data_IF_159510509309
#
_entry.id   IF_159510509309
#
_cell.length_a   1.000
_cell.length_b   1.000
_cell.length_c   1.000
_cell.angle_alpha   90.00
_cell.angle_beta   90.00
_cell.angle_gamma   90.00
#
_symmetry.space_group_name_H-M   'P 1'
#
loop_
_entity.id
_entity.type
_entity.pdbx_description
1 polymer ?
#
# COMPACT_ATOMS: atom_id res chain seq x y z
N UNK A 1 6.78 -4.00 21.29
CA UNK A 1 6.86 -4.78 19.84
C UNK A 1 8.53 -4.25 19.61
N UNK A 2 9.26 -5.33 18.71
CA UNK A 2 10.50 -4.56 18.12
C UNK A 2 10.20 -3.92 17.51
N UNK A 3 10.88 -2.76 17.62
CA UNK A 3 10.96 -1.58 16.11
C UNK A 3 11.47 -0.20 17.02
N UNK A 4 11.22 1.10 16.18
CA UNK A 4 11.54 2.42 16.74
C UNK A 4 10.24 3.32 16.08
N UNK A 5 9.91 3.90 17.15
CA UNK A 5 9.12 5.75 16.51
C UNK A 5 9.96 6.63 16.65
N UNK A 6 9.71 7.63 15.85
CA UNK A 6 9.73 9.11 15.83
C UNK A 6 8.71 10.07 16.17
N UNK A 7 8.69 10.47 16.79
CA UNK A 7 7.58 11.55 17.91
C UNK A 7 7.91 12.26 18.79
N UNK A 8 7.60 13.99 18.55
CA UNK A 8 7.93 15.26 18.95
C UNK A 8 9.41 15.12 18.83
N UNK A 9 9.84 15.37 18.05
CA UNK A 9 11.31 15.31 17.54
C UNK A 9 12.32 14.21 18.68
N UNK A 10 11.67 13.27 18.97
CA UNK A 10 12.20 12.03 19.62
C UNK A 10 12.10 10.47 19.25
N UNK A 11 13.00 9.65 19.49
CA UNK A 11 12.99 8.55 18.91
C UNK A 11 12.73 7.52 20.28
N UNK A 12 12.11 6.95 19.98
CA UNK A 12 11.43 5.76 21.08
C UNK A 12 11.24 4.84 21.21
N UNK A 13 10.45 3.57 21.82
CA UNK A 13 9.52 2.54 21.72
C UNK A 13 8.75 3.01 21.00
N UNK A 14 8.00 1.71 20.55
CA UNK A 14 6.59 1.71 19.43
C UNK A 14 6.00 2.26 20.51
N UNK A 15 5.81 1.52 21.63
CA UNK A 15 4.71 1.63 23.21
C UNK A 15 4.62 3.01 23.48
N UNK A 16 5.61 3.76 23.33
CA UNK A 16 5.97 4.80 23.77
C UNK A 16 5.39 5.89 22.78
N UNK A 17 4.92 5.41 21.68
CA UNK A 17 4.86 6.73 20.57
C UNK A 17 3.00 6.54 20.90
N UNK A 18 2.45 8.16 21.37
CA UNK A 18 1.48 8.11 21.52
C UNK A 18 0.82 9.32 20.88
N UNK A 19 -0.50 9.60 20.90
CA UNK A 19 -0.93 10.82 20.40
C UNK A 19 -2.57 11.05 21.23
N UNK A 20 -2.63 12.19 21.19
CA UNK A 20 -3.51 12.68 22.22
C UNK A 20 -5.26 12.14 21.45
N UNK A 21 -5.97 11.91 22.59
CA UNK A 21 -7.14 11.47 21.67
C UNK A 21 -7.96 12.70 21.12
N UNK A 22 -7.13 13.69 21.17
CA UNK A 22 -8.08 15.13 20.62
C UNK A 22 -7.30 15.50 19.30
N UNK A 23 -6.27 14.80 18.96
CA UNK A 23 -5.78 14.74 17.63
C UNK A 23 -6.86 14.71 16.76
N UNK A 24 -6.89 15.81 15.28
CA UNK A 24 -8.00 15.50 14.40
C UNK A 24 -7.43 14.33 13.01
N UNK A 25 -6.10 13.71 13.29
CA UNK A 25 -5.58 12.56 12.31
C UNK A 25 -6.66 11.52 13.52
N UNK A 26 -7.30 11.50 14.48
CA UNK A 26 -7.88 10.21 14.99
C UNK A 26 -9.06 10.54 14.64
N UNK A 27 -9.48 11.79 15.77
CA UNK A 27 -11.29 12.13 15.50
C UNK A 27 -11.69 12.19 14.35
N UNK A 28 -11.03 12.66 13.29
CA UNK A 28 -11.24 12.73 11.63
C UNK A 28 -11.38 12.02 10.82
N UNK A 29 -9.81 11.19 10.63
CA UNK A 29 -9.12 10.84 10.08
C UNK A 29 -8.78 11.66 9.11
N UNK A 30 -8.13 12.92 9.06
CA UNK A 30 -7.62 13.96 9.23
C UNK A 30 -5.82 13.83 8.90
N UNK A 31 -5.65 13.28 8.21
CA UNK A 31 -3.87 12.43 8.09
C UNK A 31 -3.64 11.89 7.16
N UNK A 32 -2.18 11.81 6.80
CA UNK A 32 -1.87 11.30 5.31
C UNK A 32 -0.38 10.44 5.93
N UNK A 33 -0.30 9.02 5.32
CA UNK A 33 0.90 8.43 5.54
C UNK A 33 1.50 8.02 4.18
N UNK A 34 2.72 7.43 4.44
CA UNK A 34 3.15 6.61 3.38
C UNK A 34 4.30 5.80 4.07
N UNK A 35 3.83 4.51 3.17
CA UNK A 35 4.68 3.16 3.43
C UNK A 35 5.90 2.78 2.44
N UNK A 36 7.19 3.08 3.12
CA UNK A 36 8.04 2.14 2.15
C UNK A 36 8.84 1.44 3.18
N UNK A 37 9.68 0.13 2.36
CA UNK A 37 9.79 -1.31 3.14
C UNK A 37 11.53 -1.71 2.81
N UNK A 38 12.06 -2.04 4.03
CA UNK A 38 13.37 -2.10 4.11
C UNK A 38 13.81 -3.64 3.60
N UNK A 39 14.48 -4.43 2.75
CA UNK A 39 14.59 -5.59 2.24
C UNK A 39 16.58 -5.63 2.05
N UNK A 40 16.20 -6.65 3.20
CA UNK A 40 18.37 -7.21 3.25
C UNK A 40 19.04 -5.53 3.44
N UNK A 41 18.69 -4.73 4.20
CA UNK A 41 19.12 -3.56 4.99
C UNK A 41 19.06 -2.58 3.87
N UNK A 42 18.35 -2.62 2.61
CA UNK A 42 17.85 -1.66 1.88
C UNK A 42 16.81 -1.07 1.63
N UNK A 43 16.29 0.26 1.44
CA UNK A 43 15.06 0.69 1.15
C UNK A 43 14.76 0.68 -0.36
N UNK A 44 13.66 0.06 -0.72
CA UNK A 44 13.29 0.09 -1.93
C UNK A 44 12.53 1.32 -2.77
N UNK A 45 12.74 2.23 -3.90
CA UNK A 45 12.18 2.79 -4.13
C UNK A 45 11.84 3.87 -3.11
N UNK A 46 12.28 4.11 -1.80
CA UNK A 46 12.20 5.43 -1.13
C UNK A 46 11.84 6.83 -1.56
N UNK A 47 12.57 7.17 -2.56
CA UNK A 47 12.09 8.63 -3.50
C UNK A 47 10.86 9.00 -4.05
N UNK A 48 10.30 7.79 -4.33
CA UNK A 48 9.09 7.72 -4.86
C UNK A 48 8.25 7.76 -3.85
N UNK A 49 8.24 7.01 -3.00
CA UNK A 49 7.79 7.18 -1.61
C UNK A 49 7.49 8.49 -0.93
N UNK A 50 8.51 9.41 -0.86
CA UNK A 50 8.81 10.47 -0.47
C UNK A 50 8.01 11.47 -1.32
N UNK A 51 8.15 11.32 -3.03
CA UNK A 51 7.43 11.92 -3.56
C UNK A 51 6.06 12.45 -3.20
N UNK A 52 5.29 10.56 -3.28
CA UNK A 52 3.88 10.40 -2.93
C UNK A 52 3.30 11.17 -1.60
N UNK A 53 4.48 10.98 -0.34
CA UNK A 53 4.05 11.64 0.92
C UNK A 53 4.42 12.78 0.87
N UNK A 54 4.84 13.73 0.03
CA UNK A 54 4.67 15.03 0.01
C UNK A 54 3.50 15.91 -0.99
N UNK A 55 3.54 14.89 -2.24
CA UNK A 55 2.07 15.10 -3.15
C UNK A 55 1.06 14.95 -1.73
N UNK A 56 0.73 14.00 -1.23
CA UNK A 56 -0.51 13.92 -0.52
C UNK A 56 -0.11 14.93 1.10
N UNK A 57 0.94 15.48 1.19
CA UNK A 57 1.22 16.47 2.42
C UNK A 57 0.47 17.97 1.70
N UNK A 58 0.84 18.45 0.25
CA UNK A 58 0.04 19.19 -0.20
C UNK A 58 -1.28 18.91 -0.33
N UNK A 59 -2.09 18.17 -1.13
CA UNK A 59 -3.37 18.27 -1.50
C UNK A 59 -4.06 18.08 -0.04
N UNK A 60 -4.03 17.73 0.91
CA UNK A 60 -4.14 17.74 2.68
C UNK A 60 -3.99 19.28 3.41
N UNK A 61 -2.66 19.97 2.51
CA UNK A 61 -2.62 21.18 3.29
C UNK A 61 -1.91 20.91 4.60
N UNK A 62 -0.95 19.78 4.73
CA UNK A 62 -0.08 19.61 6.49
C UNK A 62 1.35 20.39 6.20
N UNK A 63 1.78 20.96 6.75
CA UNK A 63 3.09 20.89 7.38
C UNK A 63 3.78 20.18 7.84
N UNK A 64 4.76 19.14 7.59
CA UNK A 64 4.91 17.99 8.85
C UNK A 64 6.43 18.88 9.45
N UNK A 65 6.51 19.81 9.10
CA UNK A 65 7.25 20.70 10.08
C UNK A 65 9.23 20.72 9.99
N UNK A 66 9.48 19.84 8.74
CA UNK A 66 10.48 18.84 8.73
C UNK A 66 10.59 18.70 7.10
N UNK A 67 11.99 18.89 6.53
CA UNK A 67 12.47 18.89 5.31
C UNK A 67 12.67 17.44 4.83
N UNK A 68 12.15 17.39 3.74
CA UNK A 68 12.47 16.11 2.53
C UNK A 68 13.57 15.66 3.47
N UNK A 69 14.55 15.94 3.54
CA UNK A 69 16.24 15.28 4.07
C UNK A 69 16.17 14.70 5.13
N UNK A 70 15.46 15.32 5.90
CA UNK A 70 14.84 15.37 7.95
C UNK A 70 13.69 14.25 7.86
N UNK A 71 13.13 13.95 7.25
CA UNK A 71 11.97 12.51 6.55
C UNK A 71 13.05 11.50 6.75
N UNK A 72 13.54 11.63 5.39
CA UNK A 72 14.69 10.29 4.74
C UNK A 72 15.38 9.83 6.27
N UNK A 73 16.25 11.27 6.61
CA UNK A 73 17.35 10.50 7.58
C UNK A 73 16.24 9.53 9.08
N UNK A 74 15.37 10.77 9.28
CA UNK A 74 14.14 9.92 10.39
C UNK A 74 13.91 8.72 9.76
N UNK A 75 13.30 8.12 8.73
CA UNK A 75 13.11 6.39 8.41
C UNK A 75 14.53 5.46 8.52
N UNK A 76 15.83 6.53 8.41
CA UNK A 76 17.03 5.34 8.37
C UNK A 76 17.71 5.22 10.00
N UNK A 77 17.53 6.34 10.55
CA UNK A 77 17.59 5.81 12.18
C UNK A 77 16.49 5.48 12.86
N UNK A 78 14.99 5.25 12.40
CA UNK A 78 14.39 4.29 13.36
C UNK A 78 14.42 2.91 12.63
N UNK A 79 14.91 2.68 11.43
CA UNK A 79 15.48 1.29 11.21
C UNK A 79 16.73 0.90 11.89
N UNK A 80 17.85 1.93 12.00
CA UNK A 80 18.87 1.62 12.09
C UNK A 80 18.74 1.26 14.02
N UNK A 81 17.82 2.25 14.88
CA UNK A 81 17.74 2.13 16.19
C UNK A 81 17.24 0.88 16.52
N UNK A 82 15.85 0.30 15.29
CA UNK A 82 15.44 -0.95 15.47
C UNK A 82 16.73 -2.60 14.96
N UNK A 83 17.57 -1.58 14.82
CA UNK A 83 18.47 -2.60 13.87
C UNK A 83 17.64 -3.78 13.17
N UNK A 84 16.91 -3.95 12.61
CA UNK A 84 15.93 -4.64 11.63
C UNK A 84 16.74 -4.21 9.98
N UNK A 85 16.71 -5.60 9.47
CA UNK A 85 17.16 -5.72 8.23
C UNK A 85 16.01 -5.55 7.13
N UNK A 86 14.69 -6.34 7.82
CA UNK A 86 13.80 -6.11 6.49
C UNK A 86 12.40 -5.65 7.48
N UNK A 87 12.31 -4.22 7.06
CA UNK A 87 11.17 -3.43 7.94
C UNK A 87 10.02 -3.32 7.21
N UNK A 88 8.97 -2.94 7.91
CA UNK A 88 8.17 -1.83 7.75
C UNK A 88 8.16 -0.69 7.77
N UNK A 89 8.35 0.56 7.44
CA UNK A 89 8.61 1.61 7.45
C UNK A 89 7.48 2.69 7.51
N UNK A 90 7.18 3.39 8.12
CA UNK A 90 6.09 4.35 8.02
C UNK A 90 6.35 5.99 8.24
N UNK A 91 5.90 6.87 7.34
CA UNK A 91 5.94 8.43 7.74
C UNK A 91 4.15 8.51 7.93
N UNK A 92 3.97 9.42 8.84
CA UNK A 92 2.78 10.42 9.17
C UNK A 92 2.54 11.46 9.31
N UNK A 93 1.33 12.23 8.85
CA UNK A 93 1.49 13.70 9.47
C UNK A 93 0.23 13.62 9.51
N UNK A 94 -0.48 14.19 10.73
CA UNK A 94 -2.07 14.65 11.54
C UNK A 94 -2.09 15.45 11.33
N UNK A 95 -3.57 16.24 11.22
CA UNK A 95 -3.86 17.77 11.54
C UNK A 95 -3.55 17.93 13.00
N UNK A 96 -3.25 17.35 13.83
CA UNK A 96 -2.69 17.34 14.64
C UNK A 96 -4.27 18.26 15.97
N UNK A 97 -3.77 19.22 17.04
CA UNK A 97 -5.00 19.70 17.43
C UNK A 97 -5.52 21.36 17.36
N UNK A 98 -6.03 21.73 17.39
CA UNK A 98 -6.96 22.85 17.00
C UNK A 98 -6.13 23.81 18.45
N UNK A 99 -6.24 25.13 18.43
CA UNK A 99 -6.79 26.03 19.17
C UNK A 99 -7.35 25.78 20.07
N UNK A 100 -7.46 25.95 21.21
CA UNK A 100 -8.61 25.99 22.14
C UNK A 100 -9.52 26.88 22.22
N UNK A 101 -10.82 26.37 21.96
CA UNK A 101 -12.04 26.39 21.66
C UNK A 101 -12.12 26.64 20.28
N UNK A 102 -11.40 26.12 19.08
CA UNK A 102 -11.62 26.54 17.59
C UNK A 102 -11.63 25.27 17.10
N UNK A 103 -12.96 25.32 16.20
CA UNK A 103 -12.66 24.31 15.33
C UNK A 103 -12.55 24.58 13.84
N UNK A 104 -11.98 25.54 13.62
CA UNK A 104 -10.97 25.56 12.18
C UNK A 104 -9.73 24.97 12.11
N UNK A 105 -9.66 24.32 11.14
CA UNK A 105 -8.68 23.11 10.66
C UNK A 105 -7.22 23.94 10.76
N UNK A 106 -7.14 25.45 10.07
CA UNK A 106 -6.04 26.51 9.98
C UNK A 106 -5.24 26.88 11.69
N UNK A 107 -6.14 26.29 12.40
CA UNK A 107 -5.49 27.05 13.58
C UNK A 107 -4.92 25.62 14.57
N UNK A 108 -4.65 24.34 13.54
CA UNK A 108 -4.21 23.17 14.20
C UNK A 108 -2.34 23.21 14.09
N UNK A 109 -1.85 22.61 15.29
CA UNK A 109 -0.72 22.54 14.60
C UNK A 109 -0.51 20.84 14.38
N UNK A 110 0.35 20.94 13.39
CA UNK A 110 0.54 19.56 12.19
C UNK A 110 1.43 18.79 13.27
N UNK A 111 1.58 17.36 13.44
CA UNK A 111 2.34 16.49 14.02
C UNK A 111 2.61 15.75 12.57
N UNK A 112 4.46 15.78 12.47
CA UNK A 112 5.07 14.42 11.97
C UNK A 112 5.62 13.49 12.71
N UNK A 113 5.15 12.35 12.44
CA UNK A 113 6.01 11.20 12.69
C UNK A 113 6.25 9.91 11.68
N UNK A 114 7.38 9.29 13.26
CA UNK A 114 7.36 7.96 11.54
C UNK A 114 7.83 6.55 12.59
N UNK A 115 7.83 5.84 11.93
CA UNK A 115 7.89 4.10 12.64
C UNK A 115 8.41 2.95 12.02
N UNK A 116 9.82 2.42 12.40
CA UNK A 116 9.67 0.79 11.60
C UNK A 116 9.31 -0.02 12.94
N UNK A 117 9.00 -0.91 12.21
CA UNK A 117 8.66 -2.68 13.04
C UNK A 117 9.15 -3.61 11.81
N UNK A 118 9.62 -4.90 12.22
CA UNK A 118 9.70 -5.92 11.68
C UNK A 118 8.94 -6.18 10.05
N UNK A 119 9.17 -6.17 9.31
CA UNK A 119 8.39 -6.40 7.50
C UNK A 119 7.14 -6.81 7.86
N UNK A 120 5.59 -6.10 7.93
CA UNK A 120 4.68 -7.29 7.58
C UNK A 120 4.13 -6.68 6.27
N UNK A 121 3.98 -8.40 6.00
CA UNK A 121 3.14 -9.32 4.88
C UNK A 121 1.51 -8.79 5.03
N UNK A 122 1.43 -8.20 3.48
CA UNK A 122 -0.51 -8.76 3.56
C UNK A 122 -0.53 -10.09 3.08
N UNK A 123 0.19 -10.32 2.40
CA UNK A 123 0.03 -12.49 2.21
C UNK A 123 1.36 -12.70 2.57
N UNK A 124 1.38 -13.49 4.02
CA UNK A 124 2.28 -14.59 4.52
C UNK A 124 3.44 -14.90 3.31
N UNK A 125 4.70 -15.58 2.99
CA UNK A 125 5.41 -16.53 2.21
C UNK A 125 4.42 -17.92 2.11
N UNK A 126 3.81 -18.32 2.93
CA UNK A 126 2.89 -19.56 3.01
C UNK A 126 1.81 -19.13 1.84
N UNK A 127 0.87 -18.07 2.21
CA UNK A 127 -0.11 -17.32 1.58
C UNK A 127 0.51 -16.86 0.08
N UNK A 128 1.36 -16.38 0.25
CA UNK A 128 2.36 -15.98 -1.44
C UNK A 128 2.00 -17.54 -2.33
N UNK A 129 2.50 -18.63 -2.00
CA UNK A 129 3.12 -20.17 -2.59
C UNK A 129 2.30 -20.11 -2.99
N UNK A 130 0.73 -20.47 -2.29
CA UNK A 130 -0.91 -21.13 -2.79
C UNK A 130 -1.67 -20.07 -3.28
N UNK A 131 -1.33 -19.07 -3.17
CA UNK A 131 -2.25 -17.97 -3.71
C UNK A 131 -3.11 -17.26 -2.55
N UNK A 132 -4.13 -16.49 -2.45
CA UNK A 132 -4.85 -15.89 -1.56
C UNK A 132 -6.33 -15.48 -2.64
N UNK A 133 -7.23 -16.37 -1.35
CA UNK A 133 -9.24 -16.12 -1.52
C UNK A 133 -9.24 -14.68 -1.37
N UNK A 134 -9.60 -13.85 -3.06
CA UNK A 134 -10.15 -12.86 -2.99
C UNK A 134 -11.62 -12.94 -2.84
N UNK A 135 -12.41 -11.67 -2.49
CA UNK A 135 -13.62 -11.42 -2.51
C UNK A 135 -14.12 -10.15 -3.04
N UNK A 136 -14.64 -10.00 -4.07
CA UNK A 136 -15.61 -8.88 -4.33
C UNK A 136 -16.74 -8.68 -3.43
N UNK A 137 -16.33 -7.31 -2.34
CA UNK A 137 -17.47 -7.21 -1.61
C UNK A 137 -18.49 -6.10 -1.75
N UNK A 138 -19.40 -6.22 -1.34
CA UNK A 138 -21.05 -5.43 -1.48
C UNK A 138 -20.45 -3.68 -0.98
N UNK A 139 -19.55 -3.49 -0.33
CA UNK A 139 -19.77 -2.09 0.67
C UNK A 139 -18.36 -1.74 -0.93
N UNK A 140 -18.99 -0.47 -0.86
CA UNK A 140 -18.26 0.18 -2.48
C UNK A 140 -17.21 1.42 -1.75
N UNK A 141 -15.93 1.52 -2.42
CA UNK A 141 -14.98 2.48 -2.58
C UNK A 141 -15.82 3.44 -2.09
N UNK A 142 -15.00 4.35 -0.95
CA UNK A 142 -15.47 6.06 -0.72
C UNK A 142 -15.44 6.77 -2.56
N UNK A 143 -16.44 7.37 -2.97
CA UNK A 143 -16.18 8.10 -3.87
C UNK A 143 -15.03 8.96 -4.32
N UNK A 144 -14.31 9.00 -5.34
CA UNK A 144 -13.03 9.96 -5.49
C UNK A 144 -13.40 11.33 -5.80
N UNK A 145 -14.55 11.79 -5.72
CA UNK A 145 -15.25 13.30 -5.59
C UNK A 145 -15.43 13.37 -4.18
N UNK A 146 -15.61 12.81 -3.29
CA UNK A 146 -15.51 13.02 -1.61
C UNK A 146 -14.29 12.90 -0.97
N UNK A 147 -13.35 11.75 -1.68
CA UNK A 147 -12.09 11.72 -0.38
C UNK A 147 -10.54 11.28 -2.14
N UNK A 148 -10.07 12.05 -2.34
CA UNK A 148 -9.23 12.02 -3.48
C UNK A 148 -8.26 10.68 -3.08
N UNK A 149 -8.06 9.80 -3.94
CA UNK A 149 -7.75 8.37 -3.85
C UNK A 149 -6.37 8.50 -4.09
N UNK A 150 -5.45 9.34 -4.67
CA UNK A 150 -4.27 9.34 -5.24
C UNK A 150 -3.25 10.19 -3.87
N UNK A 151 -4.41 10.92 -2.64
CA UNK A 151 -4.06 11.22 -1.44
C UNK A 151 -4.45 9.53 -0.09
N UNK A 152 -2.77 8.96 -0.02
CA UNK A 152 -2.68 8.31 1.13
C UNK A 152 -3.38 8.34 2.33
N UNK A 153 -4.53 7.80 2.68
CA UNK A 153 -5.69 8.44 4.06
C UNK A 153 -5.73 7.20 4.53
N UNK A 154 -6.45 7.46 6.06
CA UNK A 154 -6.59 6.70 7.02
C UNK A 154 -8.33 6.30 6.87
N UNK A 155 -8.91 6.60 5.76
CA UNK A 155 -10.37 5.94 5.49
C UNK A 155 -10.51 4.80 5.01
N UNK A 156 -10.79 3.79 6.13
CA UNK A 156 -10.08 2.47 5.72
C UNK A 156 -11.71 1.71 6.44
N UNK A 157 -12.66 2.34 6.53
CA UNK A 157 -14.01 1.73 7.17
C UNK A 157 -15.05 0.93 6.27
N UNK A 158 -14.82 1.26 4.57
CA UNK A 158 -15.44 1.02 3.55
C UNK A 158 -14.02 -0.13 3.44
N UNK A 159 -12.91 -0.64 3.35
CA UNK A 159 -12.30 -2.03 3.65
C UNK A 159 -12.56 -2.92 4.82
N UNK A 160 -12.92 -2.38 5.95
CA UNK A 160 -12.65 -3.25 6.97
C UNK A 160 -13.90 -3.59 6.53
N UNK A 161 -14.87 -2.97 6.57
CA UNK A 161 -16.31 -3.79 6.10
C UNK A 161 -16.56 -4.44 5.13
N UNK A 162 -15.86 -4.42 4.17
CA UNK A 162 -15.53 -5.44 3.14
C UNK A 162 -14.71 -6.32 3.64
N UNK A 163 -13.45 -6.38 4.33
CA UNK A 163 -12.96 -7.34 5.39
C UNK A 163 -13.83 -8.27 5.93
N UNK A 164 -14.62 -7.85 6.52
CA UNK A 164 -15.60 -8.62 7.20
C UNK A 164 -16.24 -9.65 6.80
N UNK A 165 -17.04 -8.96 5.39
CA UNK A 165 -17.99 -9.51 4.16
C UNK A 165 -16.81 -10.77 3.76
N UNK A 166 -15.50 -10.63 3.57
CA UNK A 166 -15.09 -11.43 2.81
C UNK A 166 -14.49 -12.98 3.82
N UNK A 167 -14.06 -12.76 5.24
CA UNK A 167 -14.20 -13.31 5.92
C UNK A 167 -15.46 -14.51 6.09
N UNK A 168 -16.69 -13.65 6.20
CA UNK A 168 -17.85 -14.29 6.41
C UNK A 168 -18.15 -15.32 5.37
N UNK A 169 -17.54 -14.68 3.80
CA UNK A 169 -17.73 -15.68 2.94
C UNK A 169 -16.28 -16.83 2.78
N UNK A 170 -15.78 -16.69 3.87
CA UNK A 170 -14.50 -18.06 3.91
C UNK A 170 -13.51 -17.17 2.84
N UNK A 171 -13.56 -16.02 2.56
CA UNK A 171 -12.03 -15.25 1.90
C UNK A 171 -11.41 -14.86 2.97
N UNK A 172 -10.08 -14.46 2.05
CA UNK A 172 -8.87 -13.82 2.77
C UNK A 172 -8.87 -12.54 2.79
N UNK A 173 -9.25 -11.53 1.78
CA UNK A 173 -9.24 -10.14 1.96
C UNK A 173 -9.67 -9.91 0.36
N UNK A 174 -10.55 -8.74 0.49
CA UNK A 174 -11.33 -7.84 -0.20
C UNK A 174 -10.59 -6.97 -1.50
N UNK A 175 -11.24 -6.81 -2.88
CA UNK A 175 -11.87 -6.20 -3.69
C UNK A 175 -12.82 -5.27 -3.56
N UNK A 176 -12.53 -3.71 -3.50
CA UNK A 176 -14.21 -2.95 -3.73
C UNK A 176 -14.23 -2.41 -4.93
N UNK A 177 -15.55 -1.77 -5.00
CA UNK A 177 -15.78 -1.53 -6.51
C UNK A 177 -16.57 -0.30 -6.04
N UNK A 178 -16.04 0.75 -7.03
CA UNK A 178 -16.99 1.94 -7.13
C UNK A 178 -18.86 1.54 -7.28
N UNK A 179 -19.41 3.07 -7.64
CA UNK A 179 -20.97 2.45 -7.37
C UNK A 179 -21.38 2.59 -8.85
N UNK A 180 -20.53 2.47 -9.79
CA UNK A 180 -20.54 1.74 -11.33
C UNK A 180 -20.49 0.46 -11.73
N UNK A 181 -19.79 0.11 -10.16
CA UNK A 181 -19.59 -1.77 -10.22
C UNK A 181 -18.07 -2.12 -11.25
N UNK A 182 -17.49 -0.69 -11.08
CA UNK A 182 -16.14 -0.68 -11.82
C UNK A 182 -14.95 -1.21 -10.61
N UNK A 183 -14.07 -2.31 -10.76
CA UNK A 183 -12.90 -2.40 -9.82
C UNK A 183 -12.16 -1.65 -9.19
N UNK A 184 -12.01 -1.51 -8.15
CA UNK A 184 -11.17 -0.04 -7.48
C UNK A 184 -10.05 -0.71 -7.47
N UNK A 185 -9.86 -0.85 -5.90
CA UNK A 185 -8.88 -1.31 -4.79
C UNK A 185 -9.14 -2.24 -3.27
N UNK A 186 -7.91 -3.01 -3.16
CA UNK A 186 -7.96 -3.37 -1.52
C UNK A 186 -7.54 -2.85 -0.39
N UNK A 187 -7.36 -3.49 0.89
CA UNK A 187 -6.91 -2.72 2.17
C UNK A 187 -5.38 -2.75 1.53
N UNK A 188 -4.67 -1.74 1.59
CA UNK A 188 -3.10 -1.61 1.43
C UNK A 188 -2.83 -2.08 -0.28
N UNK A 189 -3.63 -2.62 -0.86
CA UNK A 189 -3.23 -2.85 -2.27
C UNK A 189 -3.88 -2.26 -3.36
N UNK A 190 -3.31 -2.46 -4.49
CA UNK A 190 -3.79 -2.22 -6.22
C UNK A 190 -3.83 -3.77 -6.73
N UNK A 191 -5.11 -4.09 -7.80
CA UNK A 191 -5.36 -5.14 -8.58
C UNK A 191 -5.19 -4.90 -9.82
N UNK A 192 -4.41 -6.19 -10.57
CA UNK A 192 -4.07 -6.68 -11.94
C UNK A 192 -4.82 -7.52 -12.13
N UNK A 193 -5.84 -7.95 -13.44
CA UNK A 193 -6.32 -8.76 -14.03
C UNK A 193 -4.91 -9.38 -15.48
N UNK A 194 -5.27 -10.56 -15.42
CA UNK A 194 -4.08 -10.68 -16.84
C UNK A 194 -5.14 -11.57 -17.87
N UNK A 195 -4.94 -11.36 -19.24
CA UNK A 195 -5.64 -12.47 -20.24
C UNK A 195 -4.87 -12.62 -21.13
N UNK A 196 -4.76 -13.86 -21.05
CA UNK A 196 -3.75 -14.55 -22.25
C UNK A 196 -3.84 -14.68 -23.54
N UNK A 197 -2.70 -14.38 -24.40
CA UNK A 197 -2.78 -14.57 -25.23
C UNK A 197 -1.23 -14.49 -26.16
N UNK A 198 -1.47 -13.95 -27.65
CA UNK A 198 0.43 -14.46 -28.10
C UNK A 198 0.99 -12.99 -27.46
N UNK A 199 0.50 -12.22 -27.07
CA UNK A 199 1.03 -11.09 -26.55
C UNK A 199 -0.02 -10.75 -24.72
N UNK A 200 0.39 -11.17 -23.93
CA UNK A 200 -0.42 -11.36 -22.10
C UNK A 200 -0.73 -10.08 -22.42
N UNK A 201 -2.04 -9.32 -21.75
CA UNK A 201 -2.62 -8.38 -21.92
C UNK A 201 -2.75 -8.26 -20.23
N UNK A 202 -2.31 -7.29 -19.56
CA UNK A 202 -2.15 -6.70 -17.95
C UNK A 202 -2.81 -5.40 -17.57
N UNK A 203 -3.76 -5.73 -17.52
CA UNK A 203 -5.40 -4.42 -16.87
C UNK A 203 -5.08 -4.07 -15.92
N UNK A 204 -4.76 -2.75 -15.20
CA UNK A 204 -5.23 -2.44 -13.68
C UNK A 204 -6.21 -1.34 -13.57
N UNK A 205 -6.84 -1.03 -12.73
CA UNK A 205 -7.76 0.07 -12.80
C UNK A 205 -6.89 1.66 -12.91
N UNK A 206 -7.54 2.59 -13.28
CA UNK A 206 -7.22 3.72 -13.49
C UNK A 206 -7.78 4.54 -12.50
N UNK A 207 -9.01 4.55 -12.35
CA UNK A 207 -9.93 5.16 -11.49
C UNK A 207 -10.15 4.81 -10.12
N UNK A 208 -10.41 5.92 -9.02
CA UNK A 208 -10.76 5.39 -7.47
C UNK A 208 -9.18 4.55 -6.82
N UNK A 209 -8.70 4.54 -7.54
CA UNK A 209 -7.04 3.44 -6.54
C UNK A 209 -5.99 4.35 -6.35
N UNK A 210 -5.29 4.61 -5.17
CA UNK A 210 -4.24 4.96 -5.37
C UNK A 210 -3.11 4.55 -6.14
N UNK A 211 -2.20 5.91 -6.40
CA UNK A 211 -0.60 5.45 -7.34
C UNK A 211 0.12 4.30 -6.59
N UNK A 212 -0.22 3.29 -6.29
CA UNK A 212 0.63 2.85 -5.67
C UNK A 212 2.20 2.38 -6.33
N UNK A 213 3.47 2.69 -5.51
CA UNK A 213 4.57 2.60 -6.04
C UNK A 213 4.68 1.21 -6.34
N UNK A 214 4.65 -0.44 -5.78
CA UNK A 214 4.28 -1.10 -6.51
C UNK A 214 3.46 -1.11 -7.62
N UNK A 215 2.65 -0.90 -7.78
CA UNK A 215 1.59 -0.57 -8.82
C UNK A 215 2.62 -0.55 -9.84
N UNK A 216 3.20 0.65 -9.89
CA UNK A 216 3.83 1.24 -11.19
C UNK A 216 5.17 0.29 -11.48
N UNK A 217 5.69 0.08 -10.83
CA UNK A 217 6.68 -0.93 -10.78
C UNK A 217 6.43 -2.28 -11.32
N UNK A 218 5.13 -2.74 -11.14
CA UNK A 218 4.69 -4.06 -11.72
C UNK A 218 3.78 -3.51 -13.37
N UNK A 219 3.83 -2.08 -13.41
CA UNK A 219 3.32 -1.60 -14.91
C UNK A 219 4.85 -1.28 -15.88
N UNK A 220 5.66 -1.46 -15.39
CA UNK A 220 6.84 -1.13 -15.72
C UNK A 220 7.80 -2.72 -16.21
N UNK A 221 7.33 -3.38 -15.19
CA UNK A 221 8.17 -4.44 -15.21
C UNK A 221 6.98 -5.53 -16.48
N UNK A 222 5.87 -5.34 -16.48
CA UNK A 222 5.19 -5.88 -17.21
C UNK A 222 5.75 -5.66 -18.48
N UNK A 223 5.59 -4.26 -19.01
CA UNK A 223 5.81 -3.63 -20.51
C UNK A 223 7.15 -4.56 -21.06
N UNK A 224 8.32 -4.39 -20.06
CA UNK A 224 9.66 -4.61 -19.88
C UNK A 224 9.41 -6.03 -20.46
N UNK A 225 8.29 -7.23 -20.05
CA UNK A 225 8.22 -8.53 -19.84
C UNK A 225 7.47 -8.83 -21.47
N UNK A 226 7.28 -8.11 -22.26
CA UNK A 226 6.19 -8.24 -23.22
C UNK A 226 4.71 -8.02 -23.21
N UNK A 227 4.35 -8.15 -22.15
CA UNK A 227 2.73 -7.34 -21.77
C UNK A 227 2.20 -6.70 -22.67
N UNK A 228 1.65 -6.47 -23.67
CA UNK A 228 0.52 -5.25 -23.39
C UNK A 228 -0.20 -4.85 -22.09
N UNK A 229 0.24 -3.71 -21.74
CA UNK A 229 -0.27 -3.14 -20.32
C UNK A 229 -1.14 -2.22 -20.59
N UNK A 230 -2.55 -2.14 -20.21
CA UNK A 230 -3.71 -1.46 -20.05
C UNK A 230 -4.04 -0.77 -18.47
N UNK A 231 -3.92 0.52 -18.46
CA UNK A 231 -4.61 1.28 -17.16
C UNK A 231 -5.89 1.83 -17.99
N UNK A 232 -6.56 1.42 -17.48
CA UNK A 232 -8.02 1.26 -17.34
C UNK A 232 -9.36 1.38 -16.42
N UNK A 233 -10.40 1.13 -16.43
CA UNK A 233 -11.48 0.87 -16.53
C UNK A 233 -11.46 -0.81 -16.50
N UNK A 234 -11.85 -1.49 -15.29
CA UNK A 234 -12.03 -2.97 -14.92
C UNK A 234 -13.46 -3.16 -14.29
N UNK A 235 -13.96 -3.88 -15.33
CA UNK A 235 -15.56 -4.48 -14.86
C UNK A 235 -15.19 -5.61 -13.73
N UNK A 236 -16.18 -5.99 -12.98
CA UNK A 236 -16.17 -6.84 -12.01
C UNK A 236 -16.27 -7.93 -12.73
N UNK A 237 -17.09 -8.17 -13.90
CA UNK A 237 -17.14 -9.01 -14.50
C UNK A 237 -16.04 -9.63 -15.82
N UNK A 238 -15.45 -8.48 -16.25
CA UNK A 238 -13.89 -8.53 -16.71
C UNK A 238 -13.13 -9.53 -15.78
N UNK A 239 -13.01 -8.80 -14.59
CA UNK A 239 -11.73 -9.32 -13.56
C UNK A 239 -12.09 -10.89 -13.62
N UNK A 240 -13.33 -11.60 -13.28
CA UNK A 240 -14.02 -12.61 -12.88
C UNK A 240 -13.62 -13.77 -14.35
N UNK A 241 -13.66 -13.12 -15.45
CA UNK A 241 -12.93 -13.78 -16.41
C UNK A 241 -11.38 -13.58 -16.66
N UNK A 242 -10.45 -13.46 -16.21
CA UNK A 242 -8.94 -12.88 -16.14
C UNK A 242 -8.68 -14.62 -15.76
N UNK A 243 -7.58 -15.10 -17.08
CA UNK A 243 -6.83 -16.10 -17.01
C UNK A 243 -5.80 -16.21 -15.39
N UNK A 244 -5.33 -15.21 -14.62
CA UNK A 244 -4.31 -14.60 -14.02
C UNK A 244 -5.15 -13.54 -12.51
N UNK A 245 -4.92 -13.40 -11.64
CA UNK A 245 -5.46 -11.95 -10.98
C UNK A 245 -3.91 -12.12 -10.03
N UNK A 246 -3.58 -11.03 -9.90
CA UNK A 246 -2.41 -10.39 -8.68
C UNK A 246 -2.96 -9.39 -8.34
N UNK A 247 -2.15 -8.96 -6.90
CA UNK A 247 -2.36 -7.97 -5.88
C UNK A 247 -0.86 -7.61 -6.20
N UNK A 248 -0.98 -5.97 -6.51
CA UNK A 248 0.27 -5.22 -6.02
C UNK A 248 0.38 -4.04 -4.36
N UNK A 249 1.25 -4.76 -3.42
CA UNK A 249 1.51 -4.00 -1.95
C UNK A 249 3.12 -3.76 -2.59
N UNK A 250 3.13 -2.80 -1.48
CA UNK A 250 4.60 -2.82 -1.01
C UNK A 250 5.08 -3.74 0.31
N UNK A 251 3.87 -4.33 0.61
CA UNK A 251 3.96 -5.36 2.03
C UNK A 251 4.05 -6.81 0.93
N UNK A 252 4.28 -6.82 -0.04
CA UNK A 252 4.54 -8.53 -1.06
C UNK A 252 4.60 -8.57 -1.83
N UNK A 253 5.14 -7.41 -3.00
CA UNK A 253 5.34 -6.83 -4.41
C UNK A 253 4.03 -7.22 -4.98
N UNK A 254 4.40 -8.50 -5.82
CA UNK A 254 2.93 -9.09 -6.89
C UNK A 254 2.53 -10.36 -5.90
N UNK A 255 1.20 -10.14 -5.61
CA UNK A 255 0.76 -11.47 -4.65
C UNK A 255 -0.24 -12.01 -5.40
N UNK A 256 -0.20 -13.36 -5.69
CA UNK A 256 -1.39 -13.84 -6.61
C UNK A 256 -2.30 -14.43 -6.31
N UNK A 257 -3.55 -14.10 -6.97
CA UNK A 257 -4.76 -15.02 -6.38
C UNK A 257 -5.25 -16.29 -6.77
N UNK A 258 -5.55 -16.82 -5.57
CA UNK A 258 -5.94 -18.43 -6.29
C UNK A 258 -7.52 -18.64 -6.34
N UNK A 259 -8.23 -18.11 -5.60
CA UNK A 259 -10.00 -17.80 -6.43
C UNK A 259 -10.14 -16.21 -5.99
N UNK A 260 -11.21 -16.24 -6.32
CA UNK A 260 -12.28 -14.97 -6.72
C UNK A 260 -13.91 -15.55 -6.41
N UNK A 261 -14.11 -14.60 -5.53
CA UNK A 261 -15.68 -15.56 -4.94
C UNK A 261 -15.90 -17.02 -4.76
N UNK A 262 -14.68 -17.60 -4.48
CA UNK A 262 -14.42 -19.18 -4.36
C UNK A 262 -14.20 -19.79 -5.81
N UNK A 263 -14.45 -19.30 -6.35
CA UNK A 263 -14.20 -19.74 -8.29
C UNK A 263 -12.11 -19.53 -8.21
N UNK A 264 -12.25 -20.60 -8.78
CA UNK A 264 -10.68 -20.69 -9.05
C UNK A 264 -10.20 -19.93 -10.16
N UNK A 265 -8.93 -18.87 -10.26
CA UNK A 265 -8.73 -17.97 -10.94
C UNK A 265 -8.02 -18.89 -12.58
N UNK A 266 -8.65 -18.44 -13.73
CA UNK A 266 -8.27 -19.26 -15.08
C UNK A 266 -8.43 -20.77 -15.03
N UNK A 267 -9.36 -21.34 -13.76
CA UNK A 267 -9.47 -22.42 -13.89
C UNK A 267 -8.17 -23.52 -13.39
N UNK A 268 -7.47 -22.91 -12.49
CA UNK A 268 -6.16 -23.63 -12.22
C UNK A 268 -6.21 -24.15 -10.91
N UNK A 269 -5.54 -25.05 -10.27
CA UNK A 269 -5.52 -25.85 -9.08
C UNK A 269 -4.60 -24.44 -8.19
N UNK A 270 -4.87 -24.43 -6.74
CA UNK A 270 -4.52 -24.03 -5.71
C UNK A 270 -2.77 -24.11 -5.93
N UNK A 271 -1.69 -23.05 -5.54
CA UNK A 271 -0.79 -22.70 -6.25
C UNK A 271 -0.01 -22.76 -7.70
N UNK A 272 -0.98 -23.10 -8.38
CA UNK A 272 -0.46 -22.39 -9.66
C UNK A 272 -1.35 -21.30 -10.10
N UNK A 273 -0.84 -20.05 -10.56
CA UNK A 273 -0.91 -18.75 -10.54
C UNK A 273 -0.64 -18.19 -11.69
N UNK A 274 -0.41 -19.18 -12.73
CA UNK A 274 0.60 -18.95 -14.42
C UNK A 274 1.34 -18.17 -14.26
N UNK A 275 1.94 -18.22 -15.18
CA UNK A 275 3.33 -17.39 -15.98
C UNK A 275 3.35 -16.23 -16.10
N UNK A 276 2.71 -15.29 -16.14
CA UNK A 276 2.98 -14.06 -15.96
C UNK A 276 3.24 -13.49 -14.08
N UNK A 277 2.09 -14.15 -13.93
CA UNK A 277 2.41 -13.41 -12.16
C UNK A 277 3.65 -14.06 -11.57
N UNK A 278 3.85 -15.00 -12.11
CA UNK A 278 5.18 -16.19 -11.66
C UNK A 278 6.33 -15.08 -11.81
N UNK A 279 6.57 -14.53 -13.20
CA UNK A 279 7.27 -13.92 -13.89
C UNK A 279 7.52 -12.31 -13.17
N UNK A 280 6.39 -11.72 -12.85
CA UNK A 280 6.52 -10.22 -12.14
C UNK A 280 6.74 -10.73 -10.84
N UNK A 281 6.60 -11.58 -10.13
CA UNK A 281 6.99 -11.55 -8.85
C UNK A 281 8.67 -11.67 -8.70
N UNK A 282 8.77 -12.57 -9.62
CA UNK A 282 10.55 -13.13 -9.60
C UNK A 282 10.84 -11.60 -9.86
N UNK A 283 10.58 -10.98 -10.43
CA UNK A 283 11.22 -9.85 -11.55
C UNK A 283 10.73 -8.48 -10.25
N UNK A 284 9.87 -8.37 -10.17
CA UNK A 284 10.00 -7.67 -8.53
C UNK A 284 10.65 -7.54 -7.35
N UNK A 285 11.15 -8.59 -7.20
CA UNK A 285 11.92 -8.72 -5.62
C UNK A 285 13.76 -8.77 -6.63
N UNK A 286 14.08 -9.12 -7.77
CA UNK A 286 15.54 -8.87 -8.02
C UNK A 286 15.59 -7.59 -8.44
N UNK A 287 14.64 -7.18 -8.22
CA UNK A 287 14.66 -5.13 -8.60
C UNK A 287 15.69 -4.73 -6.95
N UNK A 288 15.38 -5.74 -5.74
CA UNK A 288 15.73 -5.15 -4.49
C UNK A 288 17.43 -5.18 -4.50
N UNK A 289 18.11 -5.99 -5.52
CA UNK A 289 19.30 -6.31 -5.71
C UNK A 289 19.81 -4.92 -6.40
N UNK A 290 19.00 -4.17 -7.22
CA UNK A 290 19.93 -3.13 -8.12
C UNK A 290 19.54 -2.13 -7.19
N UNK A 291 21.28 -1.37 -7.35
CA UNK A 291 21.49 -0.15 -6.77
C UNK A 291 20.71 1.15 -7.36
N UNK A 292 19.84 1.07 -8.42
CA UNK A 292 19.21 2.01 -8.96
C UNK A 292 17.62 2.28 -8.39
N UNK A 293 17.14 1.12 -7.66
CA UNK A 293 16.42 1.13 -7.18
C UNK A 293 16.04 1.18 -5.48
N UNK A 294 17.12 1.33 -5.30
CA UNK A 294 17.67 0.65 -3.56
C UNK A 294 18.29 1.62 -2.98
N UNK A 295 18.22 1.82 -1.47
CA UNK A 295 19.19 2.87 -0.91
C UNK A 295 19.50 2.07 0.17
N UNK A 296 21.23 1.90 0.80
CA UNK A 296 21.59 0.94 1.85
C UNK A 296 20.66 2.02 2.91
N UNK A 297 20.45 1.22 4.02
CA UNK A 297 20.17 2.11 5.11
C UNK A 297 21.38 2.55 5.71
N UNK A 298 21.88 3.43 6.27
CA UNK A 298 22.60 3.56 7.46
C UNK A 298 22.87 3.41 8.89
N UNK A 299 22.76 2.33 9.26
CA UNK A 299 23.43 1.86 10.33
C UNK A 299 24.03 2.45 11.18
N UNK A 300 23.85 3.05 12.44
CA UNK A 300 24.49 3.17 13.23
C UNK A 300 25.82 2.57 13.72
N UNK A 301 26.79 2.98 13.90
CA UNK A 301 28.35 1.98 14.28
C UNK A 301 28.24 1.85 15.25
#
# INVERSE_FOLDING_TARGET
>A
MEGCAYIDGKFVAPEAATISIFDWGFLHSDATYDVAHVWQGRFFRLDDHLDRFEASLAALRLDPGVTRERMRDVMHECVARAALRDAYVELLCTRGRPAPGSRDPRTCTNRFMAFAIPFVWIADPERQRRGVDLVVATPQRIPARSVDPHVKNYHWLDFVAGLFEAYDRGGETVVLTDGAGRVAEGPGFNVFAVFAGAAPRVVTPAHGVLEGVTRRTLIELAAREGCEVQVRDLGVDELRRADEIFLASTGGGAIAIASLDGVAVGGRPAGDFGPVTRTLQAAYWALHDDPHFTEPVRYLA
#
